data_IF_529371654111
#
_entry.id   IF_529371654111
#
_cell.length_a   1.000
_cell.length_b   1.000
_cell.length_c   1.000
_cell.angle_alpha   90.00
_cell.angle_beta   90.00
_cell.angle_gamma   90.00
#
_symmetry.space_group_name_H-M   'P 1'
#
loop_
_entity.id
_entity.type
_entity.pdbx_description
1 polymer ?
#
# COMPACT_ATOMS: atom_id res chain seq x y z
N UNK A 1 16.89 -12.44 -24.25
CA UNK A 1 15.93 -12.58 -23.35
C UNK A 1 16.01 -11.17 -22.84
N UNK A 2 15.53 -9.86 -22.86
CA UNK A 2 16.06 -8.77 -21.70
C UNK A 2 14.64 -9.01 -20.62
N UNK A 3 15.38 -9.38 -19.40
CA UNK A 3 14.68 -9.39 -18.17
C UNK A 3 14.56 -8.05 -17.57
N UNK A 4 12.93 -7.95 -18.36
CA UNK A 4 11.91 -6.80 -17.95
C UNK A 4 11.77 -7.35 -16.42
N UNK A 5 12.38 -6.63 -15.50
CA UNK A 5 11.77 -6.94 -14.41
C UNK A 5 11.52 -5.43 -14.01
N UNK A 6 9.85 -5.68 -14.36
CA UNK A 6 9.13 -4.57 -14.12
C UNK A 6 9.48 -4.70 -12.50
N UNK A 7 9.96 -3.29 -12.14
CA UNK A 7 10.27 -3.44 -10.62
C UNK A 7 8.56 -3.23 -10.43
N UNK A 8 7.94 -3.36 -9.76
CA UNK A 8 6.72 -3.25 -9.32
C UNK A 8 6.95 -2.32 -8.02
N UNK A 9 6.82 -0.84 -8.66
CA UNK A 9 6.97 0.15 -7.51
C UNK A 9 5.66 0.37 -7.00
N UNK A 10 6.09 0.12 -5.33
CA UNK A 10 5.06 0.29 -4.62
C UNK A 10 4.90 1.68 -4.25
N UNK A 11 3.55 1.96 -3.79
CA UNK A 11 3.78 3.70 -3.10
C UNK A 11 3.02 3.42 -1.70
N UNK A 12 2.82 4.75 -1.04
CA UNK A 12 2.29 4.54 0.15
C UNK A 12 1.00 5.66 -0.39
N UNK A 13 -0.07 4.72 -0.38
CA UNK A 13 -1.07 5.50 -0.39
C UNK A 13 -2.12 5.03 0.56
N UNK A 14 -3.55 6.43 0.47
CA UNK A 14 -4.31 6.81 1.29
C UNK A 14 -5.71 6.10 0.61
N UNK A 15 -6.11 4.92 1.56
CA UNK A 15 -7.54 4.86 0.81
C UNK A 15 -8.36 4.80 1.75
N UNK A 16 -9.50 5.47 1.29
CA UNK A 16 -10.83 5.80 1.57
C UNK A 16 -11.63 4.46 1.50
N UNK A 17 -12.71 4.32 2.05
CA UNK A 17 -13.51 3.61 2.21
C UNK A 17 -14.73 3.58 0.93
N UNK A 18 -14.45 4.14 0.23
CA UNK A 18 -15.01 4.55 -1.22
C UNK A 18 -14.39 4.13 -2.53
N UNK A 19 -13.29 3.36 -1.81
CA UNK A 19 -11.88 2.42 -2.30
C UNK A 19 -11.33 3.87 -2.78
N UNK A 20 -11.31 4.99 -2.77
CA UNK A 20 -10.42 6.38 -3.40
C UNK A 20 -9.13 5.89 -2.61
N UNK A 21 -8.57 5.53 -3.58
CA UNK A 21 -6.76 5.65 -3.50
C UNK A 21 -6.02 6.65 -3.79
N UNK A 22 -6.05 7.21 -2.99
CA UNK A 22 -4.86 8.96 -2.82
C UNK A 22 -3.64 8.43 -2.80
N UNK A 23 -2.98 8.75 -4.21
CA UNK A 23 -1.42 8.18 -3.41
C UNK A 23 -0.65 9.76 -3.17
N UNK A 24 -0.26 9.12 -1.42
CA UNK A 24 0.06 9.88 -0.62
C UNK A 24 1.78 10.56 -1.22
N UNK A 25 2.24 9.70 -2.24
CA UNK A 25 3.63 9.91 -2.73
C UNK A 25 3.46 9.74 -4.53
N UNK A 26 3.71 10.59 -4.91
CA UNK A 26 4.13 10.96 -6.43
C UNK A 26 4.78 9.88 -7.10
N UNK A 27 5.93 9.49 -6.10
CA UNK A 27 7.12 8.18 -6.78
C UNK A 27 6.97 6.90 -5.81
N UNK A 28 7.55 6.00 -6.65
CA UNK A 28 7.34 4.49 -6.06
C UNK A 28 8.27 4.53 -4.80
N UNK A 29 7.61 4.48 -3.52
CA UNK A 29 8.63 4.31 -2.07
C UNK A 29 9.30 3.33 -2.34
N UNK A 30 9.43 2.37 -2.88
CA UNK A 30 9.64 0.53 -2.12
C UNK A 30 9.45 -0.03 -4.13
N UNK A 31 10.09 -1.21 -3.49
CA UNK A 31 9.90 -2.46 -4.64
C UNK A 31 9.15 -3.63 -4.27
N UNK A 32 7.94 -4.02 -4.95
CA UNK A 32 6.95 -5.26 -4.64
C UNK A 32 8.12 -6.39 -4.62
N UNK A 33 9.18 -6.48 -5.69
CA UNK A 33 9.99 -7.75 -5.59
C UNK A 33 11.48 -7.76 -3.95
N UNK A 34 11.09 -7.05 -3.23
CA UNK A 34 12.42 -6.83 -2.32
C UNK A 34 11.33 -6.35 -0.71
N UNK A 35 10.81 -5.34 -0.96
CA UNK A 35 10.25 -4.66 -0.03
C UNK A 35 8.91 -5.32 0.12
N UNK A 36 8.25 -5.53 1.91
CA UNK A 36 7.32 -5.94 2.29
C UNK A 36 6.43 -4.95 1.80
N UNK A 37 5.23 -5.72 1.52
CA UNK A 37 4.00 -4.70 0.69
C UNK A 37 2.53 -5.87 1.68
N UNK A 38 1.69 -4.49 1.30
CA UNK A 38 0.06 -4.89 1.30
C UNK A 38 -0.94 -5.02 0.21
N UNK A 39 -1.58 -6.02 0.63
CA UNK A 39 -2.62 -5.52 -0.68
C UNK A 39 -4.16 -5.37 -0.40
N UNK A 40 -4.71 -4.93 -0.93
CA UNK A 40 -6.10 -4.12 -0.96
C UNK A 40 -6.68 -4.07 -2.33
N UNK A 41 -7.87 -3.96 -2.82
CA UNK A 41 -8.18 -3.57 -3.96
C UNK A 41 -7.40 -4.35 -5.04
N UNK A 42 -6.80 -5.68 -5.20
CA UNK A 42 -5.97 -6.06 -6.13
C UNK A 42 -4.73 -5.59 -6.36
N UNK A 43 -4.39 -4.21 -5.22
CA UNK A 43 -3.83 -3.00 -6.06
C UNK A 43 -2.74 -3.54 -4.63
N UNK A 44 -1.30 -3.07 -5.14
CA UNK A 44 0.10 -3.53 -3.94
C UNK A 44 -0.08 -2.13 -3.36
N UNK A 45 0.46 -2.10 -1.84
CA UNK A 45 0.83 -0.67 -1.61
C UNK A 45 1.89 -0.76 -0.13
N UNK A 46 2.68 0.04 -0.35
CA UNK A 46 3.74 0.00 0.48
C UNK A 46 3.54 0.05 1.68
N UNK A 47 4.25 -0.19 2.43
CA UNK A 47 4.57 -0.23 4.42
C UNK A 47 3.92 1.35 4.38
N UNK A 48 3.48 1.56 5.51
CA UNK A 48 3.01 3.20 5.74
C UNK A 48 1.75 3.51 4.49
N UNK A 49 1.25 2.60 3.80
CA UNK A 49 -0.11 2.92 3.63
C UNK A 49 -1.04 3.41 4.56
N UNK A 50 -2.40 3.60 4.47
CA UNK A 50 -3.28 3.40 5.11
C UNK A 50 -4.66 3.54 4.73
N UNK A 51 -5.54 2.21 5.14
CA UNK A 51 -6.82 2.50 4.94
C UNK A 51 -7.96 2.89 5.96
N UNK A 52 -9.01 3.81 5.85
CA UNK A 52 -10.01 5.12 6.92
C UNK A 52 -11.35 4.04 6.77
N UNK A 53 -11.44 3.58 7.47
CA UNK A 53 -13.10 3.03 7.24
C UNK A 53 -13.72 4.09 7.80
N UNK A 54 -15.64 4.05 7.41
CA UNK A 54 -16.24 4.90 8.15
C UNK A 54 -16.64 5.12 9.65
N UNK A 55 -16.44 3.90 10.09
CA UNK A 55 -16.36 4.20 11.65
C UNK A 55 -14.97 4.26 12.40
N UNK A 56 -14.78 5.19 11.72
CA UNK A 56 -13.01 5.69 11.86
C UNK A 56 -12.04 5.03 12.21
N UNK A 57 -11.36 3.40 12.03
CA UNK A 57 -10.84 2.88 12.21
C UNK A 57 -10.27 2.53 10.84
N UNK A 58 -8.46 2.66 11.61
CA UNK A 58 -7.25 3.37 10.48
C UNK A 58 -6.43 1.87 10.64
N UNK A 59 -6.31 1.55 9.45
CA UNK A 59 -5.59 0.11 9.08
C UNK A 59 -4.52 0.94 8.28
N UNK A 60 -2.95 0.01 9.05
CA UNK A 60 -2.37 1.05 8.58
C UNK A 60 -1.16 -0.46 8.10
N UNK A 61 -0.29 -0.44 6.90
CA UNK A 61 0.16 -1.66 6.26
C UNK A 61 1.86 -1.53 6.67
N UNK A 62 2.16 -2.26 7.83
CA UNK A 62 3.49 -2.63 8.63
C UNK A 62 4.17 -3.36 8.01
N UNK A 63 5.62 -3.27 8.35
CA UNK A 63 6.69 -3.62 7.35
C UNK A 63 6.77 -5.34 7.70
N UNK A 64 5.71 -5.87 8.28
CA UNK A 64 5.17 -7.25 8.34
C UNK A 64 4.44 -7.52 7.12
N UNK A 65 4.28 -6.66 6.41
CA UNK A 65 3.49 -6.83 4.97
C UNK A 65 2.11 -7.13 5.22
N UNK A 66 1.49 -6.97 6.70
CA UNK A 66 0.55 -6.72 7.27
C UNK A 66 -0.59 -5.49 7.17
N UNK A 67 -2.12 -5.76 7.14
CA UNK A 67 -2.78 -4.37 7.89
C UNK A 67 -3.20 -4.77 8.80
N UNK A 68 -2.60 -3.66 9.74
CA UNK A 68 -2.46 -3.61 11.13
C UNK A 68 -3.74 -2.55 11.62
N UNK A 69 -4.79 -2.58 12.41
CA UNK A 69 -5.71 -1.98 12.62
C UNK A 69 -5.48 -1.01 13.82
N UNK A 70 -5.68 0.23 13.60
CA UNK A 70 -5.48 0.82 15.56
C UNK A 70 -7.14 1.59 15.54
N UNK A 71 -7.17 1.62 16.71
CA UNK A 71 -8.59 1.95 16.96
C UNK A 71 -8.08 3.78 17.94
#
# INVERSE_FOLDING_TARGET
>A
MQNRKQQDSISVDNITQENDISKVTKKGTGNAGKDPFCVYDHKRHAVGSKITTENGLQSVCTEEGSWKTSK
#
